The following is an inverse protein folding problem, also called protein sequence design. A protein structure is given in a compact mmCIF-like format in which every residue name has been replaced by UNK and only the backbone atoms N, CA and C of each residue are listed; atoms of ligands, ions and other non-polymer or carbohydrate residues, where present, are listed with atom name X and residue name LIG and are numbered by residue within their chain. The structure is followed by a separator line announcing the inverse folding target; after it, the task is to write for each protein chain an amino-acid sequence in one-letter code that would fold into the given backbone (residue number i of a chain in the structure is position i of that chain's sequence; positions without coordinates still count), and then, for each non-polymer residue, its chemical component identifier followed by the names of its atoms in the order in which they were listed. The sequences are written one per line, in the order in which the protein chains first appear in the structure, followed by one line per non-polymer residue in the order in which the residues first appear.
data_IF_060154659507
#
_entry.id   IF_060154659507
#
_cell.length_a   1.000
_cell.length_b   1.000
_cell.length_c   1.000
_cell.angle_alpha   90.00
_cell.angle_beta   90.00
_cell.angle_gamma   90.00
#
_symmetry.space_group_name_H-M   'P 1'
#
loop_
_entity.id
_entity.type
_entity.pdbx_description
1 polymer ?
#
# COMPACT_ATOMS: atom_id res chain seq x y z
N UNK A 1 12.11 -34.99 -6.50
CA UNK A 1 12.46 -34.26 -7.46
C UNK A 1 11.53 -33.44 -8.09
N UNK A 2 10.49 -33.55 -8.46
CA UNK A 2 9.84 -33.00 -9.51
C UNK A 2 8.97 -31.87 -9.02
N UNK A 3 8.58 -31.37 -7.63
CA UNK A 3 8.31 -30.17 -7.28
C UNK A 3 9.49 -28.92 -7.44
N UNK A 4 10.83 -29.22 -7.38
CA UNK A 4 11.67 -28.39 -8.00
C UNK A 4 12.18 -27.24 -8.94
N UNK A 5 11.40 -28.41 -9.73
CA UNK A 5 11.34 -28.30 -11.08
C UNK A 5 10.12 -27.24 -11.67
N UNK A 6 9.25 -27.33 -11.10
CA UNK A 6 7.61 -26.64 -11.35
C UNK A 6 7.96 -25.26 -10.56
N UNK A 7 8.73 -25.21 -9.57
CA UNK A 7 8.93 -23.89 -9.08
C UNK A 7 10.11 -23.41 -9.44
N UNK A 8 11.18 -24.14 -10.25
CA UNK A 8 12.30 -23.47 -10.71
C UNK A 8 11.68 -22.75 -11.85
N UNK A 9 10.58 -24.01 -12.44
CA UNK A 9 9.81 -23.14 -13.82
C UNK A 9 8.81 -21.83 -14.05
N UNK A 10 8.10 -21.92 -12.78
CA UNK A 10 7.56 -20.87 -12.44
C UNK A 10 8.14 -19.48 -11.94
N UNK A 11 9.67 -19.50 -11.11
CA UNK A 11 10.17 -18.49 -11.01
C UNK A 11 11.08 -17.93 -12.66
N UNK A 12 11.54 -18.67 -13.33
CA UNK A 12 12.18 -18.29 -14.39
C UNK A 12 10.98 -17.84 -15.60
N UNK A 13 9.67 -18.07 -15.33
CA UNK A 13 8.58 -17.81 -16.36
C UNK A 13 8.54 -16.78 -15.39
N UNK A 14 8.33 -16.30 -14.19
CA UNK A 14 7.74 -14.71 -13.90
C UNK A 14 9.02 -13.95 -13.58
N UNK A 15 10.10 -13.99 -13.59
CA UNK A 15 11.36 -13.40 -14.25
C UNK A 15 11.37 -13.10 -15.30
N UNK A 16 11.53 -14.34 -16.74
CA UNK A 16 11.21 -13.96 -18.11
C UNK A 16 10.15 -12.69 -18.25
N UNK A 17 9.39 -13.22 -17.72
CA UNK A 17 7.88 -12.36 -18.10
C UNK A 17 7.97 -10.92 -17.40
N UNK A 18 8.72 -10.46 -16.67
CA UNK A 18 9.05 -9.12 -15.53
C UNK A 18 10.15 -8.26 -16.48
N UNK A 19 10.83 -9.37 -16.79
CA UNK A 19 12.68 -8.67 -17.73
C UNK A 19 11.57 -7.99 -19.45
N UNK A 20 10.81 -9.18 -19.69
CA UNK A 20 9.54 -8.27 -21.21
C UNK A 20 9.00 -7.16 -20.75
N UNK A 21 8.87 -7.33 -20.08
CA UNK A 21 7.90 -5.99 -19.83
C UNK A 21 8.35 -4.96 -19.65
N UNK A 22 9.45 -5.29 -18.57
CA UNK A 22 10.19 -3.97 -18.15
C UNK A 22 11.20 -3.08 -19.71
N UNK A 23 11.22 -4.05 -20.79
CA UNK A 23 12.21 -3.90 -22.28
C UNK A 23 10.86 -2.96 -22.72
N UNK A 24 9.59 -3.64 -22.65
CA UNK A 24 8.72 -2.82 -23.68
C UNK A 24 8.11 -1.29 -22.96
N UNK A 25 8.34 -1.69 -21.93
CA UNK A 25 7.71 -0.34 -20.69
C UNK A 25 9.06 0.93 -21.19
N UNK A 26 10.26 0.31 -21.38
CA UNK A 26 11.92 1.35 -21.62
C UNK A 26 11.67 1.71 -22.53
N UNK A 27 10.91 1.16 -24.11
CA UNK A 27 10.96 1.76 -25.51
C UNK A 27 9.56 2.53 -25.31
N UNK A 28 8.88 2.41 -24.81
CA UNK A 28 7.75 3.45 -24.42
C UNK A 28 8.37 5.01 -23.90
N UNK A 29 8.91 4.47 -22.50
CA UNK A 29 8.77 5.94 -21.65
C UNK A 29 9.91 5.64 -20.59
N UNK A 30 10.57 6.32 -20.30
CA UNK A 30 11.77 5.54 -19.31
C UNK A 30 11.39 5.93 -17.99
N UNK A 31 10.43 6.36 -17.91
CA UNK A 31 8.92 7.13 -16.57
C UNK A 31 8.57 5.79 -15.90
N UNK A 32 7.65 5.07 -17.21
CA UNK A 32 6.79 4.07 -16.83
C UNK A 32 7.89 2.89 -16.70
N UNK A 33 9.05 2.74 -17.11
CA UNK A 33 9.97 1.91 -16.87
C UNK A 33 10.26 1.40 -15.09
N UNK A 34 10.59 3.25 -14.90
CA UNK A 34 11.31 3.30 -13.36
C UNK A 34 10.12 3.30 -12.04
N UNK A 35 8.40 3.42 -12.77
CA UNK A 35 7.81 2.58 -12.26
C UNK A 35 7.09 1.41 -11.81
N UNK A 36 7.74 0.78 -12.89
CA UNK A 36 7.27 -0.72 -12.60
C UNK A 36 8.58 -1.21 -12.26
N UNK A 37 9.41 -0.83 -12.16
CA UNK A 37 11.20 -1.10 -11.11
C UNK A 37 10.73 -0.38 -9.64
N UNK A 38 10.04 0.38 -9.18
CA UNK A 38 9.67 0.96 -8.26
C UNK A 38 8.14 -0.11 -7.76
N UNK A 39 7.16 -0.46 -8.05
CA UNK A 39 6.49 -1.88 -7.83
C UNK A 39 7.03 -3.06 -7.80
N UNK A 40 7.84 -3.41 -8.63
CA UNK A 40 8.80 -4.41 -8.20
C UNK A 40 9.11 -4.80 -6.79
N UNK A 41 9.94 -3.64 -6.94
CA UNK A 41 10.92 -3.45 -5.63
C UNK A 41 10.17 -3.39 -4.14
N UNK A 42 8.98 -2.86 -4.41
CA UNK A 42 7.98 -2.64 -3.34
C UNK A 42 7.16 -4.29 -3.31
N UNK A 43 7.11 -4.97 -4.25
CA UNK A 43 6.32 -6.08 -4.01
C UNK A 43 7.20 -7.02 -2.94
N UNK A 44 8.77 -7.08 -3.82
CA UNK A 44 9.91 -7.83 -2.92
C UNK A 44 10.00 -7.51 -1.60
N UNK A 45 9.92 -6.34 -1.32
CA UNK A 45 10.03 -5.80 0.16
C UNK A 45 8.47 -6.27 0.82
N UNK A 46 7.43 -6.47 0.07
CA UNK A 46 6.03 -6.80 1.13
C UNK A 46 6.56 -7.66 1.17
N UNK A 47 6.66 -9.26 0.33
CA UNK A 47 6.85 -10.22 0.49
C UNK A 47 8.55 -10.70 1.28
N UNK A 48 8.99 -9.98 1.22
CA UNK A 48 10.65 -10.65 2.43
C UNK A 48 9.70 -10.15 3.59
N UNK A 49 9.19 -8.79 3.83
CA UNK A 49 8.68 -8.29 5.16
C UNK A 49 7.85 -9.37 5.70
N UNK A 50 7.13 -9.95 4.72
CA UNK A 50 5.81 -10.37 5.19
C UNK A 50 4.80 -9.79 6.09
N UNK A 51 4.63 -8.68 5.32
CA UNK A 51 4.10 -7.51 5.96
C UNK A 51 2.66 -7.18 5.94
N UNK A 52 1.87 -7.26 7.07
CA UNK A 52 0.62 -7.12 7.78
C UNK A 52 0.19 -6.41 8.44
N UNK A 53 -0.24 -5.44 8.20
CA UNK A 53 -0.86 -4.20 9.23
C UNK A 53 -1.97 -4.53 10.38
N UNK A 54 -2.73 -5.66 10.22
CA UNK A 54 -3.64 -6.77 10.76
C UNK A 54 -2.99 -8.18 11.82
N UNK A 55 -2.00 -8.33 10.73
CA UNK A 55 -1.07 -9.18 11.66
C UNK A 55 -0.30 -8.90 12.74
N UNK A 56 0.15 -7.97 12.36
CA UNK A 56 0.84 -7.08 13.09
C UNK A 56 0.68 -6.89 14.41
N UNK A 57 -0.64 -6.09 14.61
CA UNK A 57 -1.70 -5.56 15.81
C UNK A 57 -2.05 -7.05 16.08
N UNK A 58 -2.95 -7.98 15.50
CA UNK A 58 -3.03 -9.20 16.30
C UNK A 58 -1.75 -9.91 16.75
N UNK A 59 -1.13 -10.36 16.38
CA UNK A 59 0.25 -10.83 17.40
C UNK A 59 0.65 -9.90 18.33
N UNK A 60 0.70 -8.51 18.52
CA UNK A 60 0.64 -7.56 19.65
C UNK A 60 -0.34 -7.84 20.66
N UNK A 61 -1.55 -7.93 20.33
CA UNK A 61 -2.95 -8.15 21.01
C UNK A 61 -2.60 -9.46 21.79
N UNK A 62 -2.55 -10.69 21.25
CA UNK A 62 -2.77 -11.91 21.19
C UNK A 62 -1.39 -12.38 22.12
N UNK A 63 -0.20 -12.37 21.41
CA UNK A 63 1.19 -12.83 22.42
C UNK A 63 2.39 -11.80 22.58
N UNK A 64 1.61 -10.51 22.80
CA UNK A 64 2.33 -9.54 23.08
C UNK A 64 3.78 -9.41 22.47
N UNK A 65 3.36 -9.56 21.03
CA UNK A 65 5.02 -9.14 20.56
C UNK A 65 4.46 -8.09 19.68
N UNK A 66 5.77 -7.27 20.06
CA UNK A 66 5.78 -5.66 19.44
C UNK A 66 6.13 -5.57 18.65
N UNK A 67 7.07 -6.52 17.50
CA UNK A 67 7.95 -6.44 17.03
C UNK A 67 7.68 -5.98 15.62
N UNK A 68 6.56 -6.37 15.21
CA UNK A 68 5.49 -6.26 14.22
C UNK A 68 5.22 -4.65 14.04
N UNK A 69 4.75 -4.21 15.31
CA UNK A 69 3.97 -2.75 15.41
C UNK A 69 5.01 -1.27 15.58
N UNK A 70 6.14 -2.31 16.27
CA UNK A 70 7.43 -1.36 16.32
C UNK A 70 8.47 -1.20 14.74
N UNK A 71 8.18 -2.09 13.92
CA UNK A 71 7.99 -2.34 12.39
C UNK A 71 7.62 -1.17 11.60
N UNK A 72 6.24 -1.28 11.99
CA UNK A 72 5.49 -0.04 11.20
C UNK A 72 5.42 1.40 11.68
N UNK A 73 5.32 1.32 12.62
CA UNK A 73 6.21 3.13 13.18
C UNK A 73 7.00 3.80 13.09
N UNK A 74 8.29 2.63 12.99
CA UNK A 74 9.85 3.08 11.92
C UNK A 74 9.96 3.44 10.56
N UNK A 75 8.76 2.30 9.86
CA UNK A 75 8.91 2.87 8.66
C UNK A 75 7.70 3.99 8.47
N UNK A 76 7.09 4.32 9.21
CA UNK A 76 5.69 5.33 9.18
C UNK A 76 7.01 6.55 9.63
N UNK A 77 7.61 6.86 10.69
CA UNK A 77 8.52 7.69 10.86
C UNK A 77 9.80 7.82 9.35
N UNK A 78 10.20 6.82 9.27
CA UNK A 78 11.52 7.02 8.09
C UNK A 78 10.71 7.61 7.09
N UNK A 79 9.32 6.84 7.15
CA UNK A 79 8.87 7.89 5.31
C UNK A 79 8.33 9.38 6.00
N UNK A 80 8.09 9.78 6.86
CA UNK A 80 7.78 11.16 7.10
C UNK A 80 8.94 11.90 7.03
N UNK A 81 9.94 11.55 7.82
CA UNK A 81 11.19 12.29 7.62
C UNK A 81 11.96 11.98 5.77
N UNK A 82 11.31 11.44 5.35
CA UNK A 82 12.23 11.68 3.93
C UNK A 82 10.90 12.25 3.16
N UNK A 83 9.63 12.58 3.11
CA UNK A 83 8.78 13.01 2.16
C UNK A 83 8.64 14.55 3.20
N UNK A 84 8.85 14.86 4.42
CA UNK A 84 8.48 16.24 4.69
C UNK A 84 9.23 17.36 4.03
N UNK A 85 10.60 17.33 3.88
CA UNK A 85 11.33 17.97 3.37
C UNK A 85 10.81 18.31 1.41
N UNK A 86 10.62 17.29 1.28
CA UNK A 86 9.72 17.59 -0.33
C UNK A 86 8.78 18.05 -0.62
N UNK A 87 7.27 17.18 0.53
CA UNK A 87 6.56 18.70 0.79
C UNK A 87 6.64 20.07 1.11
N UNK A 88 7.72 20.36 1.71
CA UNK A 88 7.84 21.88 2.39
C UNK A 88 8.88 22.50 1.10
N UNK A 89 9.50 22.00 0.44
CA UNK A 89 10.29 22.52 -1.24
C UNK A 89 8.94 22.47 -1.77
N UNK A 90 7.84 22.01 -2.08
CA UNK A 90 6.68 21.95 -2.94
C UNK A 90 6.93 21.35 -4.65
N UNK A 91 8.04 21.01 -4.63
CA UNK A 91 8.90 20.58 -6.01
C UNK A 91 10.09 19.53 -5.78
N UNK A 92 9.33 18.48 -6.63
CA UNK A 92 10.32 17.65 -6.68
C UNK A 92 10.98 17.54 -7.56
N UNK A 93 12.31 16.85 -8.46
CA UNK A 93 12.38 16.77 -10.22
C UNK A 93 11.66 17.62 -10.80
N UNK A 94 11.38 18.98 -10.80
CA UNK A 94 10.68 19.40 -11.73
C UNK A 94 9.21 19.57 -11.74
N UNK A 95 8.89 18.67 -10.92
CA UNK A 95 7.10 18.69 -10.49
C UNK A 95 7.03 18.99 -9.33
N UNK A 96 5.55 20.07 -9.51
CA UNK A 96 5.02 20.54 -8.46
C UNK A 96 4.25 19.20 -7.32
N UNK A 97 4.68 19.42 -6.19
CA UNK A 97 4.35 18.34 -5.05
C UNK A 97 3.42 18.87 -4.48
N UNK A 98 2.50 18.26 -3.78
CA UNK A 98 1.32 18.52 -3.19
C UNK A 98 0.77 17.54 -1.85
N UNK A 99 0.46 18.20 -0.95
CA UNK A 99 -0.19 17.28 -0.11
C UNK A 99 -1.07 16.61 -0.02
N UNK A 100 -1.61 15.09 -0.59
CA UNK A 100 -3.08 14.87 -0.82
C UNK A 100 -3.59 14.78 0.50
N UNK A 101 -4.64 15.92 1.41
CA UNK A 101 -5.36 15.87 2.01
C UNK A 101 -6.80 15.41 1.89
N UNK A 102 -7.19 14.54 2.44
CA UNK A 102 -8.01 14.20 2.27
C UNK A 102 -8.96 14.79 3.20
N UNK A 103 -10.71 14.71 3.23
CA UNK A 103 -11.48 15.67 4.03
C UNK A 103 -12.02 14.49 5.03
N UNK A 104 -11.57 14.18 6.24
CA UNK A 104 -12.41 13.51 7.05
C UNK A 104 -14.06 13.24 7.13
N UNK A 105 -14.55 12.53 7.01
CA UNK A 105 -15.96 12.70 6.71
C UNK A 105 -16.58 10.82 7.05
N UNK A 106 -18.17 11.22 7.72
CA UNK A 106 -18.99 9.89 7.26
C UNK A 106 -18.66 8.73 6.57
N UNK A 107 -18.51 9.02 5.29
CA UNK A 107 -17.75 8.28 4.17
C UNK A 107 -16.52 7.14 4.45
N UNK A 108 -15.51 7.61 5.64
CA UNK A 108 -14.35 7.32 5.90
C UNK A 108 -14.70 7.01 6.99
N UNK A 109 -15.12 7.40 7.73
CA UNK A 109 -15.72 6.26 9.13
C UNK A 109 -16.67 4.58 8.79
N UNK A 110 -17.38 5.04 7.75
CA UNK A 110 -18.55 3.51 7.42
C UNK A 110 -17.78 2.80 6.44
N UNK A 111 -16.40 3.50 5.58
CA UNK A 111 -15.96 2.70 4.39
C UNK A 111 -14.31 2.46 5.16
N UNK A 112 -14.13 2.84 6.47
CA UNK A 112 -12.96 2.04 7.66
C UNK A 112 -13.73 0.56 8.65
N UNK A 113 -15.10 1.12 8.48
CA UNK A 113 -15.30 0.12 9.11
C UNK A 113 -15.92 -1.19 8.43
N UNK A 114 -16.02 -0.93 7.63
CA UNK A 114 -16.64 -1.96 6.38
C UNK A 114 -15.22 -2.96 6.22
N UNK A 115 -14.33 -1.85 5.74
CA UNK A 115 -12.91 -2.59 5.41
C UNK A 115 -12.69 -3.32 6.69
N UNK A 116 -12.50 -3.24 7.80
CA UNK A 116 -11.92 -3.74 9.04
C UNK A 116 -12.90 -4.93 9.20
N UNK A 117 -14.34 -4.89 8.79
CA UNK A 117 -14.76 -6.19 8.78
C UNK A 117 -14.57 -7.18 7.34
N UNK A 118 -14.16 -6.65 6.01
CA UNK A 118 -13.71 -7.58 4.99
C UNK A 118 -12.11 -7.90 5.53
N UNK A 119 -10.88 -7.35 6.03
CA UNK A 119 -9.64 -7.58 6.53
C UNK A 119 -10.08 -9.12 7.20
N UNK A 120 -10.97 -9.33 7.99
CA UNK A 120 -11.35 -10.09 9.04
C UNK A 120 -11.99 -11.78 7.98
N UNK A 121 -12.61 -11.34 7.31
CA UNK A 121 -12.91 -12.07 6.25
C UNK A 121 -12.10 -12.72 5.53
N UNK A 122 -10.96 -11.84 5.09
CA UNK A 122 -10.19 -11.99 4.05
C UNK A 122 -9.01 -12.63 5.23
N UNK A 123 -8.76 -12.44 6.12
CA UNK A 123 -7.96 -13.21 7.26
C UNK A 123 -6.31 -12.21 6.79
N UNK A 124 -6.66 -10.69 6.28
CA UNK A 124 -5.53 -10.13 5.87
C UNK A 124 -5.44 -8.57 6.29
N UNK A 125 -5.05 -7.81 5.80
CA UNK A 125 -5.27 -6.32 5.35
C UNK A 125 -4.40 -6.17 3.43
N UNK A 126 -5.15 -5.22 2.93
CA UNK A 126 -4.99 -5.13 1.54
C UNK A 126 -3.10 -5.97 1.27
N UNK A 127 -2.00 -5.10 1.94
CA UNK A 127 -0.72 -5.53 1.64
C UNK A 127 -0.39 -7.00 1.87
N UNK A 128 -1.09 -7.78 3.02
CA UNK A 128 -1.17 -9.07 3.34
C UNK A 128 -1.53 -10.24 1.92
N UNK A 129 -3.21 -10.11 1.91
CA UNK A 129 -3.51 -9.96 0.81
C UNK A 129 -2.79 -10.12 -0.62
N UNK A 130 -1.85 -9.06 -0.87
CA UNK A 130 -1.25 -9.07 -2.25
C UNK A 130 0.07 -9.92 -2.06
N UNK A 131 0.94 -9.93 -1.01
CA UNK A 131 1.71 -10.59 -1.31
C UNK A 131 1.77 -11.98 -0.80
N UNK A 132 0.86 -12.40 -0.26
CA UNK A 132 0.61 -13.64 0.12
C UNK A 132 -0.49 -14.66 -1.32
N UNK A 133 -0.73 -13.85 -1.60
CA UNK A 133 -1.51 -13.85 -3.42
C UNK A 133 -0.08 -14.23 -4.15
N UNK A 134 0.52 -13.20 -3.74
CA UNK A 134 2.22 -13.29 -5.11
C UNK A 134 2.96 -14.58 -4.91
N UNK A 135 2.77 -15.04 -3.60
CA UNK A 135 3.27 -16.36 -3.15
C UNK A 135 2.98 -17.92 -3.17
N UNK A 136 1.66 -17.52 -4.00
CA UNK A 136 0.69 -18.63 -4.81
C UNK A 136 -0.48 -19.22 -4.24
N UNK A 137 -1.26 -18.28 -3.00
CA UNK A 137 -2.82 -18.69 -2.15
C UNK A 137 -3.86 -18.34 -2.89
N UNK A 138 -4.25 -19.38 -3.51
CA UNK A 138 -5.54 -19.15 -4.64
C UNK A 138 -6.76 -18.33 -3.28
N UNK A 139 -6.71 -18.81 -2.06
CA UNK A 139 -7.69 -18.01 -1.81
C UNK A 139 -7.40 -16.46 -1.25
N UNK A 140 -6.00 -16.00 -1.32
CA UNK A 140 -5.96 -14.98 -1.12
C UNK A 140 -5.92 -13.99 -2.35
N UNK A 141 -5.82 -14.91 -3.77
CA UNK A 141 -5.81 -15.19 -5.11
C UNK A 141 -7.41 -14.41 -4.96
N UNK A 142 -8.29 -14.94 -4.59
CA UNK A 142 -9.85 -14.91 -4.76
C UNK A 142 -10.20 -13.51 -4.04
N UNK A 143 -9.86 -13.69 -2.90
CA UNK A 143 -10.03 -12.07 -2.06
C UNK A 143 -9.74 -10.86 -2.63
N UNK A 144 -8.40 -10.89 -3.31
CA UNK A 144 -7.92 -9.62 -4.23
C UNK A 144 -8.64 -9.29 -5.28
N UNK A 145 -9.06 -10.57 -6.17
CA UNK A 145 -10.29 -10.23 -7.27
C UNK A 145 -11.59 -9.26 -6.84
N UNK A 146 -11.94 -9.85 -5.47
CA UNK A 146 -13.45 -9.29 -5.10
C UNK A 146 -12.86 -8.04 -4.44
N UNK A 147 -11.93 -7.99 -4.01
CA UNK A 147 -11.37 -6.47 -3.14
C UNK A 147 -11.08 -5.60 -4.50
N UNK A 148 -10.54 -5.99 -5.96
CA UNK A 148 -10.66 -5.00 -7.23
C UNK A 148 -12.02 -5.04 -7.62
N UNK A 149 -12.93 -5.51 -7.70
CA UNK A 149 -14.38 -5.48 -7.69
C UNK A 149 -14.50 -4.56 -7.00
N UNK A 150 -14.49 -4.52 -5.15
CA UNK A 150 -15.36 -4.12 -4.33
C UNK A 150 -14.83 -2.02 -4.72
N UNK A 151 -13.50 -2.10 -4.82
CA UNK A 151 -12.62 -0.87 -4.91
C UNK A 151 -13.01 -0.34 -6.57
N UNK A 152 -13.01 -0.96 -7.34
CA UNK A 152 -13.78 -0.15 -8.43
C UNK A 152 -15.35 -0.16 -8.43
N UNK A 153 -16.14 -0.68 -7.79
CA UNK A 153 -17.56 -0.40 -7.28
C UNK A 153 -17.63 0.74 -6.90
N UNK A 154 -16.79 1.04 -5.76
CA UNK A 154 -16.95 2.11 -4.85
C UNK A 154 -16.34 3.40 -5.64
N UNK A 155 -15.80 3.23 -6.47
CA UNK A 155 -15.35 4.34 -7.42
C UNK A 155 -16.56 5.14 -8.29
N UNK A 156 -17.34 4.05 -8.75
CA UNK A 156 -18.30 4.41 -9.20
C UNK A 156 -19.33 5.52 -8.35
N UNK A 157 -19.52 5.12 -6.75
CA UNK A 157 -20.61 5.47 -6.17
C UNK A 157 -19.55 6.77 -5.48
N UNK A 158 -18.54 7.52 -6.41
CA UNK A 158 -17.89 8.42 -5.30
C UNK A 158 -18.70 9.41 -5.22
N UNK A 159 -19.47 9.90 -6.29
CA UNK A 159 -20.36 11.08 -6.50
C UNK A 159 -21.01 11.60 -4.79
N UNK A 160 -21.80 10.05 -4.74
CA UNK A 160 -22.59 10.09 -3.91
C UNK A 160 -21.62 10.26 -2.23
N UNK A 161 -20.83 9.40 -1.75
CA UNK A 161 -20.08 9.29 -0.67
C UNK A 161 -19.53 10.87 -0.69
N UNK A 162 -19.32 11.48 -1.84
CA UNK A 162 -18.60 12.59 -1.20
C UNK A 162 -19.69 13.71 -0.60
N UNK A 163 -20.87 13.33 -1.23
CA UNK A 163 -22.12 14.42 -0.90
C UNK A 163 -22.66 14.53 0.57
N UNK A 164 -21.85 13.18 1.40
CA UNK A 164 -21.80 13.22 2.83
C UNK A 164 -21.33 13.95 3.91
N UNK A 165 -21.86 14.53 4.89
CA UNK A 165 -21.37 14.88 5.70
C UNK A 165 -20.00 15.03 6.15
N UNK A 166 -18.66 15.64 5.82
CA UNK A 166 -17.54 15.83 5.88
C UNK A 166 -17.13 17.05 6.02
N UNK A 167 -15.78 16.79 7.55
CA UNK A 167 -15.07 17.73 8.26
C UNK A 167 -13.79 17.96 6.65
N UNK A 168 -14.15 19.71 6.37
CA UNK A 168 -12.88 20.40 5.48
C UNK A 168 -11.63 19.54 5.47
N UNK A 169 -10.84 19.28 4.32
CA UNK A 169 -9.57 18.81 4.68
C UNK A 169 -8.59 19.26 5.76
N UNK A 170 -8.14 19.25 6.91
CA UNK A 170 -7.46 19.98 7.78
C UNK A 170 -5.82 19.22 7.73
N UNK A 171 -5.05 19.87 7.27
CA UNK A 171 -3.61 19.62 7.63
C UNK A 171 -3.39 19.59 8.48
N UNK A 172 -2.72 18.89 10.05
CA UNK A 172 -1.95 19.05 10.74
C UNK A 172 -0.77 19.41 10.80
N UNK A 173 -0.35 19.31 9.85
CA UNK A 173 0.64 20.27 9.40
C UNK A 173 1.27 21.52 9.15
N UNK A 174 -0.42 21.61 8.35
CA UNK A 174 -0.43 23.35 8.27
C UNK A 174 -0.66 23.71 9.36
N UNK A 175 -1.71 23.33 10.47
CA UNK A 175 -2.52 24.20 11.60
C UNK A 175 -0.87 23.72 12.95
N UNK A 176 -0.42 23.36 13.14
CA UNK A 176 0.66 22.94 14.00
C UNK A 176 2.21 23.01 13.41
N UNK A 177 2.57 23.74 12.67
CA UNK A 177 3.51 23.30 12.02
C UNK A 177 4.72 22.25 11.95
N UNK A 178 5.27 22.12 10.72
CA UNK A 178 6.03 20.81 10.48
C UNK A 178 6.97 21.09 11.77
N UNK A 179 7.26 21.73 12.57
CA UNK A 179 8.50 21.70 13.60
C UNK A 179 7.83 20.99 15.11
N UNK A 180 7.33 20.80 15.08
CA UNK A 180 6.58 20.02 16.22
C UNK A 180 6.25 18.48 15.61
N UNK A 181 6.34 17.67 14.60
CA UNK A 181 6.34 16.99 13.44
C UNK A 181 8.00 16.23 13.67
N UNK A 182 8.79 17.36 13.74
CA UNK A 182 10.07 17.17 13.18
C UNK A 182 10.48 18.05 14.04
N UNK A 183 11.25 17.51 14.87
CA UNK A 183 12.18 18.43 15.56
C UNK A 183 13.87 18.48 15.25
N UNK A 184 13.74 19.20 13.69
CA UNK A 184 14.90 19.47 13.26
C UNK A 184 15.18 20.56 12.66
#
# INVERSE_FOLDING_TARGET
MTENLKQKRVLITGISLSVLLAMTLLMESGTRALLFAIGLAMGVALYHGAFGFTDAYRKLLSERDMTGVAAQMVMLIAAMLLFAPVLVQGSAFGHGVSAAVAPVGVAVGFGAFLFGIGMQLGSGCASGVLYTAGGGNVRALLVLVFFCLGAFWGSLDLGWWQQLPQTGGTSLARTFGWEIALPL
#
